data_IF_738149110297
#
_entry.id   IF_738149110297
#
_cell.length_a   1.000
_cell.length_b   1.000
_cell.length_c   1.000
_cell.angle_alpha   90.00
_cell.angle_beta   90.00
_cell.angle_gamma   90.00
#
_symmetry.space_group_name_H-M   'P 1'
#
loop_
_entity.id
_entity.type
_entity.pdbx_description
1 polymer ?
#
# COMPACT_ATOMS: atom_id res chain seq x y z
N UNK A 1 34.56 5.40 9.21
CA UNK A 1 33.30 4.58 9.01
C UNK A 1 31.88 5.25 9.21
N UNK A 2 30.86 5.25 8.40
CA UNK A 2 29.75 5.32 7.55
C UNK A 2 29.18 4.67 8.60
N UNK A 3 28.55 5.15 9.47
CA UNK A 3 27.18 4.24 10.62
C UNK A 3 26.10 4.02 9.39
N UNK A 4 26.33 2.84 8.85
CA UNK A 4 25.06 2.46 7.79
C UNK A 4 24.01 2.07 9.00
N UNK A 5 22.92 2.50 8.90
CA UNK A 5 22.00 1.96 9.60
C UNK A 5 21.53 1.12 9.25
N UNK A 6 21.39 -0.26 9.50
CA UNK A 6 21.03 -1.52 9.48
C UNK A 6 19.33 -1.20 7.69
N UNK A 7 19.19 -1.56 6.78
CA UNK A 7 17.81 -1.36 6.34
C UNK A 7 17.02 -2.20 6.96
N UNK A 8 15.96 -2.20 6.35
CA UNK A 8 14.68 -2.92 7.80
C UNK A 8 15.13 -4.35 7.53
N UNK A 9 14.21 -4.67 8.63
CA UNK A 9 14.28 -6.46 8.18
C UNK A 9 12.82 -6.54 7.36
N UNK A 10 12.83 -7.92 7.61
CA UNK A 10 11.35 -8.30 7.09
C UNK A 10 10.22 -8.27 8.35
N UNK A 11 10.34 -8.22 9.43
CA UNK A 11 9.61 -8.16 10.47
C UNK A 11 9.11 -6.74 10.37
N UNK A 12 10.12 -5.49 10.26
CA UNK A 12 9.86 -4.65 10.25
C UNK A 12 8.56 -4.06 9.29
N UNK A 13 9.16 -4.43 7.93
CA UNK A 13 8.08 -4.44 6.68
C UNK A 13 7.00 -5.12 7.02
N UNK A 14 6.74 -5.91 7.28
CA UNK A 14 5.95 -6.70 7.87
C UNK A 14 4.62 -6.16 8.42
N UNK A 15 5.37 -5.27 10.10
CA UNK A 15 4.45 -4.31 10.93
C UNK A 15 3.97 -3.30 9.66
N UNK A 16 4.23 -3.06 9.12
CA UNK A 16 3.98 -1.69 7.91
C UNK A 16 2.98 -2.51 6.96
N UNK A 17 2.81 -3.25 6.94
CA UNK A 17 1.92 -3.61 6.08
C UNK A 17 0.91 -4.63 6.45
N UNK A 18 0.94 -4.37 8.15
CA UNK A 18 -0.34 -5.08 8.99
C UNK A 18 -1.35 -4.27 9.61
N UNK A 19 -2.72 -4.11 9.37
CA UNK A 19 -3.59 -3.37 9.62
C UNK A 19 -4.99 -4.24 9.97
N UNK A 20 -5.49 -5.19 10.82
CA UNK A 20 -6.80 -5.82 10.98
C UNK A 20 -7.71 -4.87 10.66
N UNK A 21 -8.98 -5.26 10.48
CA UNK A 21 -10.39 -4.62 10.89
C UNK A 21 -10.07 -4.24 12.62
N UNK A 22 -10.36 -3.03 12.90
CA UNK A 22 -11.40 -2.71 14.09
C UNK A 22 -9.28 -2.32 14.93
N UNK A 23 -8.75 -2.32 14.30
CA UNK A 23 -7.52 -2.09 14.85
C UNK A 23 -6.33 -1.10 14.11
N UNK A 24 -5.72 -0.40 14.97
CA UNK A 24 -4.78 0.57 14.90
C UNK A 24 -3.61 0.25 13.38
N UNK A 25 -3.41 1.16 12.79
CA UNK A 25 -2.28 0.66 11.63
C UNK A 25 -1.19 1.38 12.34
N UNK A 26 -0.26 1.41 11.78
CA UNK A 26 1.54 2.26 11.61
C UNK A 26 1.37 3.46 12.08
N UNK A 27 1.94 4.04 13.32
CA UNK A 27 2.19 5.55 13.91
C UNK A 27 2.98 5.69 12.93
N UNK A 28 3.08 7.21 12.61
CA UNK A 28 3.69 7.95 11.81
C UNK A 28 5.25 8.14 12.34
N UNK A 29 5.68 7.81 13.74
CA UNK A 29 7.16 7.29 14.28
C UNK A 29 7.41 5.80 14.04
N UNK A 30 6.38 4.97 13.55
CA UNK A 30 7.05 3.71 12.72
C UNK A 30 7.11 4.21 11.17
N UNK A 31 6.29 4.59 10.05
CA UNK A 31 7.17 5.27 9.07
C UNK A 31 8.15 5.51 9.05
N UNK A 32 8.52 6.93 9.87
CA UNK A 32 9.50 7.44 9.62
C UNK A 32 10.70 6.66 10.30
N UNK A 33 10.58 5.95 10.87
CA UNK A 33 11.75 5.15 11.29
C UNK A 33 12.43 4.39 10.00
N UNK A 34 11.51 3.91 9.24
CA UNK A 34 11.72 3.19 8.01
C UNK A 34 12.24 3.86 6.42
N UNK A 35 11.11 4.56 6.69
CA UNK A 35 10.82 5.62 5.00
C UNK A 35 12.01 6.77 5.32
N UNK A 36 12.35 7.47 4.03
CA UNK A 36 13.35 8.31 4.09
C UNK A 36 12.84 9.70 4.30
N UNK A 37 12.98 11.13 4.93
CA UNK A 37 12.19 11.69 4.69
C UNK A 37 11.57 12.29 3.39
N UNK A 38 12.35 11.84 2.39
CA UNK A 38 11.78 12.10 1.05
C UNK A 38 11.44 11.14 -0.24
N UNK A 39 11.16 10.28 0.90
CA UNK A 39 10.49 9.41 0.17
C UNK A 39 9.57 9.86 -0.69
N UNK A 40 9.52 9.36 -2.33
CA UNK A 40 8.93 9.17 -3.53
C UNK A 40 7.58 8.09 -3.32
N UNK A 41 6.50 8.64 -3.21
CA UNK A 41 5.58 7.17 -3.38
C UNK A 41 4.63 7.71 -4.35
N UNK A 42 4.08 6.61 -5.10
CA UNK A 42 3.39 6.00 -6.49
C UNK A 42 2.55 5.02 -6.63
N UNK A 43 1.28 5.13 -6.77
CA UNK A 43 0.28 4.36 -6.92
C UNK A 43 -0.65 4.42 -8.19
N UNK A 44 -1.29 3.62 -8.18
CA UNK A 44 -2.15 4.24 -9.77
C UNK A 44 -2.95 5.25 -10.10
N UNK A 45 -3.54 6.06 -8.51
CA UNK A 45 -4.07 7.13 -8.51
C UNK A 45 -3.34 8.63 -8.32
N UNK A 46 -2.41 8.38 -7.77
CA UNK A 46 -1.24 9.56 -7.88
C UNK A 46 -0.21 9.24 -7.23
N UNK A 47 0.51 10.02 -7.11
CA UNK A 47 2.10 10.57 -7.07
C UNK A 47 2.18 11.25 -5.93
N UNK A 48 2.99 11.18 -4.69
CA UNK A 48 3.80 12.04 -3.62
C UNK A 48 5.34 11.97 -3.15
N UNK A 49 5.35 13.41 -2.72
CA UNK A 49 7.05 13.54 -2.62
C UNK A 49 6.92 13.73 -0.80
N UNK A 50 7.85 13.19 -0.16
CA UNK A 50 7.98 13.19 1.24
C UNK A 50 7.19 12.00 1.99
N UNK A 51 7.72 11.75 3.24
CA UNK A 51 7.34 10.88 4.30
C UNK A 51 5.51 11.46 4.83
N UNK A 52 5.77 12.92 5.11
CA UNK A 52 4.75 13.53 6.09
C UNK A 52 3.46 13.06 4.51
N UNK A 53 3.51 13.77 3.56
CA UNK A 53 2.48 13.86 2.52
C UNK A 53 2.22 12.04 2.48
N UNK A 54 3.17 10.83 2.38
CA UNK A 54 2.88 9.43 2.25
C UNK A 54 1.56 9.09 3.97
N UNK A 55 2.35 9.83 4.71
CA UNK A 55 1.52 9.31 5.69
C UNK A 55 0.14 10.08 6.08
N UNK A 56 -0.15 11.21 5.12
CA UNK A 56 -1.37 12.00 5.01
C UNK A 56 -2.16 10.76 4.05
N UNK A 57 -1.70 10.65 3.16
CA UNK A 57 -2.32 9.96 2.25
C UNK A 57 -2.76 8.54 2.93
N UNK A 58 -2.14 7.92 3.74
CA UNK A 58 -2.73 7.11 4.79
C UNK A 58 -3.86 6.91 5.85
N UNK A 59 -3.47 8.60 5.86
CA UNK A 59 -4.60 8.75 7.39
C UNK A 59 -5.92 8.94 6.48
N UNK A 60 -5.74 9.60 5.32
CA UNK A 60 -6.77 10.05 4.70
C UNK A 60 -7.67 8.77 4.41
N UNK A 61 -7.10 7.89 3.94
CA UNK A 61 -7.61 6.58 3.39
C UNK A 61 -8.76 5.99 4.68
N UNK A 62 -8.21 6.03 5.62
CA UNK A 62 -8.50 5.21 6.94
C UNK A 62 -9.67 6.48 7.51
N UNK A 63 -9.35 7.50 6.73
CA UNK A 63 -10.56 8.34 7.58
C UNK A 63 -11.67 8.51 6.28
N UNK A 64 -11.48 7.96 5.39
CA UNK A 64 -12.68 8.41 4.61
C UNK A 64 -13.19 6.55 4.44
N UNK A 65 -12.94 5.81 5.52
CA UNK A 65 -13.44 4.39 5.51
C UNK A 65 -14.15 3.91 6.52
N UNK A 66 -15.14 3.18 6.57
CA UNK A 66 -15.91 2.59 7.89
C UNK A 66 -14.45 1.98 8.72
N UNK A 67 -14.18 1.33 7.93
CA UNK A 67 -12.71 0.32 8.40
C UNK A 67 -12.11 -0.44 7.18
N UNK A 68 -10.59 -0.01 7.39
CA UNK A 68 -9.36 -0.90 6.67
C UNK A 68 -8.82 -1.89 7.31
N UNK A 69 -8.23 -2.82 6.40
CA UNK A 69 -7.60 -4.02 6.71
C UNK A 69 -6.47 -4.03 5.59
N UNK A 70 -5.41 -4.26 6.05
CA UNK A 70 -4.15 -4.57 5.47
C UNK A 70 -3.24 -5.70 5.59
N UNK A 71 -3.06 -7.13 4.78
CA UNK A 71 -2.63 -8.20 5.32
C UNK A 71 -1.77 -8.52 4.35
N UNK A 72 -0.48 -8.35 4.87
CA UNK A 72 0.69 -8.84 4.12
C UNK A 72 1.29 -10.73 3.68
N UNK A 73 0.98 -11.33 2.73
CA UNK A 73 1.17 -12.55 2.07
C UNK A 73 2.78 -12.96 1.71
N UNK A 74 3.34 -12.41 1.08
CA UNK A 74 4.57 -12.84 1.04
C UNK A 74 6.00 -11.40 0.64
N UNK A 75 6.90 -11.88 1.22
CA UNK A 75 7.62 -10.29 0.97
C UNK A 75 9.52 -10.94 1.37
N UNK A 76 9.92 -10.33 -0.19
CA UNK A 76 11.07 -10.86 -0.98
C UNK A 76 12.06 -9.34 -0.35
N UNK A 77 13.39 -9.67 -0.25
CA UNK A 77 13.77 -8.39 -0.01
C UNK A 77 15.50 -8.66 -0.03
N UNK A 78 15.69 -7.79 -1.02
CA UNK A 78 17.81 -7.80 -0.98
C UNK A 78 18.02 -6.70 -0.89
N UNK A 79 19.64 -6.31 -1.06
CA UNK A 79 20.19 -5.40 -0.26
C UNK A 79 19.42 -3.84 -0.86
N UNK A 80 19.12 -4.27 -2.06
CA UNK A 80 18.06 -2.97 -2.93
C UNK A 80 16.74 -2.30 -2.81
N UNK A 81 16.14 -3.67 -2.80
CA UNK A 81 15.03 -3.70 -2.84
C UNK A 81 13.79 -4.47 -2.53
N UNK A 82 12.55 -4.06 -2.02
CA UNK A 82 11.89 -5.14 -1.24
C UNK A 82 10.18 -5.30 -2.29
N UNK A 83 9.99 -6.15 -1.61
CA UNK A 83 8.58 -6.42 -2.45
C UNK A 83 7.27 -7.22 -1.41
N UNK A 84 6.31 -6.36 -1.72
CA UNK A 84 5.40 -7.67 -0.22
C UNK A 84 4.23 -7.73 -1.44
N UNK A 85 3.31 -8.93 -1.37
CA UNK A 85 2.67 -8.99 -1.95
C UNK A 85 1.02 -8.90 -0.57
N UNK A 86 0.27 -8.22 -1.00
CA UNK A 86 -0.53 -8.26 0.10
C UNK A 86 -2.37 -8.02 -0.41
N UNK A 87 -3.20 -7.40 0.59
CA UNK A 87 -4.47 -7.53 -0.02
C UNK A 87 -5.06 -6.66 0.88
N UNK A 88 -5.58 -5.50 0.86
CA UNK A 88 -6.01 -4.33 1.46
C UNK A 88 -7.85 -4.67 1.41
N UNK A 89 -8.60 -4.47 2.26
CA UNK A 89 -9.77 -4.41 2.28
C UNK A 89 -10.67 -2.78 3.05
N UNK A 90 -11.44 -2.22 2.28
CA UNK A 90 -12.15 -0.92 2.63
C UNK A 90 -13.63 -1.73 2.93
N UNK A 91 -14.17 -1.16 3.82
CA UNK A 91 -15.04 -1.00 4.34
C UNK A 91 -16.24 0.28 3.94
N UNK A 92 -17.03 0.66 3.39
CA UNK A 92 -17.46 1.98 3.01
C UNK A 92 -19.25 1.49 2.38
N UNK A 93 -20.36 2.04 3.72
CA UNK A 93 -21.39 2.29 3.10
C UNK A 93 -21.85 0.32 3.43
N UNK A 94 -21.29 -0.20 4.09
CA UNK A 94 -21.64 -1.29 4.20
C UNK A 94 -21.37 -2.42 2.92
N UNK A 95 -20.73 -1.56 2.28
CA UNK A 95 -19.82 -2.80 1.03
C UNK A 95 -18.78 -2.71 1.02
N UNK A 96 -17.99 -4.11 1.22
CA UNK A 96 -16.74 -4.24 0.88
C UNK A 96 -15.80 -4.22 -0.25
N UNK A 97 -14.76 -3.78 -0.28
CA UNK A 97 -13.63 -3.76 -1.04
C UNK A 97 -12.48 -4.27 -1.18
N UNK A 98 -11.90 -5.18 -1.96
CA UNK A 98 -10.95 -5.62 -1.65
C UNK A 98 -10.12 -5.80 -3.06
N UNK A 99 -8.73 -5.63 -2.59
CA UNK A 99 -7.32 -4.96 -3.64
C UNK A 99 -6.53 -6.03 -3.07
N UNK A 100 -6.45 -7.02 -4.22
CA UNK A 100 -4.83 -7.77 -4.03
C UNK A 100 -4.00 -6.66 -4.74
N UNK A 101 -2.79 -6.51 -4.57
CA UNK A 101 -1.57 -5.64 -4.71
C UNK A 101 -0.15 -6.52 -4.31
N UNK A 102 0.56 -5.66 -4.68
CA UNK A 102 2.13 -5.32 -4.35
C UNK A 102 2.71 -3.98 -4.36
N UNK A 103 3.96 -3.79 -3.58
CA UNK A 103 4.59 -2.67 -3.34
C UNK A 103 5.74 -3.47 -3.69
N UNK A 104 6.83 -2.05 -4.39
CA UNK A 104 7.89 -2.24 -5.01
C UNK A 104 8.62 -0.91 -3.69
N UNK A 105 9.59 -1.19 -2.85
CA UNK A 105 10.46 -0.02 -2.14
C UNK A 105 11.50 -0.73 -2.52
N UNK A 106 12.37 0.74 -2.64
CA UNK A 106 13.74 1.06 -3.19
C UNK A 106 14.32 1.30 -1.75
N UNK A 107 15.76 0.69 -1.34
CA UNK A 107 16.27 1.28 -0.38
C UNK A 107 17.65 2.28 -1.02
N UNK A 108 17.78 3.14 0.27
CA UNK A 108 18.77 4.58 -0.08
C UNK A 108 19.67 3.97 0.66
N UNK A 109 21.16 4.56 0.17
CA UNK A 109 22.28 4.62 0.85
C UNK A 109 22.50 4.55 2.44
N UNK A 110 21.52 4.89 3.05
CA UNK A 110 21.22 5.06 4.34
C UNK A 110 20.51 3.97 5.07
N UNK A 111 20.16 2.98 3.83
CA UNK A 111 18.96 1.86 4.14
C UNK A 111 17.04 2.20 4.50
N UNK A 112 17.35 3.10 4.25
CA UNK A 112 15.58 3.92 4.31
C UNK A 112 14.80 3.92 2.79
N UNK A 113 13.69 3.54 3.35
CA UNK A 113 12.81 3.51 2.06
C UNK A 113 13.01 4.97 0.99
N UNK A 114 13.34 4.88 0.11
CA UNK A 114 13.47 6.09 -0.73
C UNK A 114 12.32 5.95 -2.03
N UNK A 115 12.01 5.03 -2.32
CA UNK A 115 10.81 4.85 -3.46
C UNK A 115 9.80 4.21 -2.79
N UNK A 116 8.95 4.19 -2.95
CA UNK A 116 7.81 3.10 -2.54
C UNK A 116 6.25 2.99 -3.65
N UNK A 117 6.61 2.38 -4.33
CA UNK A 117 5.48 2.31 -5.51
C UNK A 117 4.63 0.99 -5.38
N UNK A 118 3.35 1.51 -5.43
CA UNK A 118 2.19 0.28 -5.05
C UNK A 118 1.40 0.00 -6.98
N UNK A 119 0.91 -1.70 -6.52
CA UNK A 119 0.85 -2.23 -8.30
C UNK A 119 -0.71 -2.67 -7.84
N UNK A 120 -1.73 -2.00 -8.21
CA UNK A 120 -2.70 -3.07 -7.80
C UNK A 120 -4.14 -2.62 -9.08
N UNK A 121 -4.93 -3.25 -9.54
CA UNK A 121 -5.98 -2.48 -10.36
C UNK A 121 -7.24 -2.52 -9.58
N UNK A 122 -7.57 -0.86 -9.26
CA UNK A 122 -8.44 0.20 -8.84
C UNK A 122 -9.75 -0.31 -9.45
N UNK A 123 -10.02 -0.47 -10.83
CA UNK A 123 -10.95 -0.47 -11.41
C UNK A 123 -12.05 -1.92 -11.53
N UNK A 124 -11.02 -2.92 -10.94
CA UNK A 124 -12.16 -4.45 -11.19
C UNK A 124 -12.80 -4.11 -9.91
N UNK A 125 -11.85 -4.25 -8.46
CA UNK A 125 -12.40 -4.60 -7.00
C UNK A 125 -13.30 -3.20 -6.71
N UNK A 126 -13.06 -1.99 -7.55
CA UNK A 126 -13.68 -0.70 -6.93
C UNK A 126 -15.41 -1.04 -7.77
N UNK A 127 -15.32 -1.08 -8.84
CA UNK A 127 -16.41 -1.29 -9.69
C UNK A 127 -17.31 -3.00 -9.20
N UNK A 128 -16.56 -3.38 -9.34
CA UNK A 128 -16.92 -5.30 -9.01
C UNK A 128 -17.77 -5.94 -7.88
N UNK A 129 -17.95 -5.63 -6.37
CA UNK A 129 -18.99 -5.40 -5.88
C UNK A 129 -20.38 -4.29 -5.91
N UNK A 130 -20.13 -3.19 -6.75
CA UNK A 130 -21.09 -2.63 -6.97
C UNK A 130 -22.24 -3.08 -7.90
N UNK A 131 -24.05 -3.17 -8.05
CA UNK A 131 -24.85 -4.12 -8.75
C UNK A 131 -24.66 -3.27 -9.99
N UNK A 132 -24.95 -3.81 -11.09
CA UNK A 132 -24.97 -3.61 -12.14
C UNK A 132 -23.81 -2.96 -12.90
N UNK A 133 -22.85 -1.88 -12.18
CA UNK A 133 -21.75 -1.03 -12.72
C UNK A 133 -20.12 -2.37 -12.66
N UNK A 134 -20.21 -2.97 -11.67
CA UNK A 134 -19.44 -4.46 -12.16
C UNK A 134 -19.78 -5.08 -13.14
N UNK A 135 -20.75 -5.61 -13.31
CA UNK A 135 -21.34 -6.09 -14.47
C UNK A 135 -21.19 -5.13 -16.11
N UNK A 136 -21.11 -4.03 -16.09
CA UNK A 136 -21.23 -3.34 -17.16
C UNK A 136 -19.05 -3.19 -17.50
N UNK A 137 -18.53 -2.86 -16.06
CA UNK A 137 -16.94 -2.70 -16.68
C UNK A 137 -16.51 -4.24 -16.97
N UNK A 138 -17.26 -5.42 -16.20
CA UNK A 138 -16.81 -6.45 -16.80
C UNK A 138 -16.83 -7.21 -18.22
N UNK A 139 -18.56 -6.83 -18.70
CA UNK A 139 -18.47 -6.58 -19.74
C UNK A 139 -17.85 -5.55 -20.96
N UNK A 140 -17.29 -4.78 -20.66
CA UNK A 140 -16.53 -3.81 -21.57
C UNK A 140 -15.21 -4.55 -21.63
N UNK A 141 -14.66 -5.10 -20.45
CA UNK A 141 -13.24 -5.39 -20.52
C UNK A 141 -13.18 -6.67 -21.42
N UNK A 142 -14.12 -7.99 -21.26
CA UNK A 142 -14.22 -8.92 -22.34
C UNK A 142 -14.43 -8.77 -23.65
N UNK A 143 -15.38 -7.50 -23.50
CA UNK A 143 -15.58 -6.82 -25.03
C UNK A 143 -14.42 -6.36 -26.16
N UNK A 144 -13.37 -5.87 -25.49
CA UNK A 144 -12.52 -5.13 -26.15
C UNK A 144 -11.13 -5.43 -25.62
N UNK A 145 -10.89 -5.97 -24.33
CA UNK A 145 -9.54 -6.59 -23.80
C UNK A 145 -9.46 -8.38 -24.12
N UNK A 146 -10.21 -8.73 -23.75
CA UNK A 146 -10.29 -9.97 -23.14
C UNK A 146 -11.19 -10.87 -24.41
#
# INVERSE_FOLDING_TARGET
MTNMQPKPDESQIKQLFTKPYGKPGPTPDQWKEVYAREVHFIDPTQERYGVDAYILAQNNLIQRCEDVYLEPHAIVLNNKTAFVEWTMGLKIQGIEFIYPGATRMTFGSDGKIIEHRDYFDFIGPTFGPVPILGSFVRWLYKRFVA
#
